data_IF_138388269486
#
_entry.id   IF_138388269486
#
_cell.length_a   1.000
_cell.length_b   1.000
_cell.length_c   1.000
_cell.angle_alpha   90.00
_cell.angle_beta   90.00
_cell.angle_gamma   90.00
#
_symmetry.space_group_name_H-M   'P 1'
#
loop_
_entity.id
_entity.type
_entity.pdbx_description
1 polymer ?
#
# COMPACT_ATOMS: atom_id res chain seq x y z
N UNK A 1 -16.99 12.24 18.19
CA UNK A 1 -15.71 11.21 17.76
C UNK A 1 -15.03 12.14 16.70
N UNK A 2 -13.98 12.06 17.24
CA UNK A 2 -12.67 13.13 16.34
C UNK A 2 -12.77 12.78 14.75
N UNK A 3 -12.38 14.03 13.99
CA UNK A 3 -12.80 14.28 12.46
C UNK A 3 -11.26 13.12 12.05
N UNK A 4 -10.19 13.23 12.37
CA UNK A 4 -8.89 12.64 12.03
C UNK A 4 -9.98 11.07 11.99
N UNK A 5 -10.32 10.82 13.22
CA UNK A 5 -10.59 9.42 13.65
C UNK A 5 -11.57 9.01 12.28
N UNK A 6 -12.57 9.61 12.08
CA UNK A 6 -13.57 9.60 11.06
C UNK A 6 -12.90 9.75 10.00
N UNK A 7 -12.25 10.39 9.23
CA UNK A 7 -11.34 9.96 8.08
C UNK A 7 -10.21 8.67 7.83
N UNK A 8 -10.12 7.99 9.34
CA UNK A 8 -8.96 7.14 8.94
C UNK A 8 -9.78 5.91 8.83
N UNK A 9 -11.03 5.57 9.76
CA UNK A 9 -11.83 4.76 9.74
C UNK A 9 -12.59 4.50 8.20
N UNK A 10 -13.26 5.85 7.51
CA UNK A 10 -13.35 5.85 6.27
C UNK A 10 -12.32 5.13 4.97
N UNK A 11 -10.99 5.74 4.92
CA UNK A 11 -10.22 5.38 4.22
C UNK A 11 -9.91 3.86 4.07
N UNK A 12 -9.54 3.09 5.84
CA UNK A 12 -9.41 1.90 5.86
C UNK A 12 -10.96 0.88 5.84
N UNK A 13 -11.93 1.33 6.20
CA UNK A 13 -13.08 0.51 5.89
C UNK A 13 -13.52 0.49 4.47
N UNK A 14 -13.67 1.81 3.72
CA UNK A 14 -14.26 2.04 2.58
C UNK A 14 -13.35 1.95 1.60
N UNK A 15 -12.23 2.33 1.76
CA UNK A 15 -10.88 2.36 0.80
C UNK A 15 -10.42 1.03 0.52
N UNK A 16 -10.32 0.18 1.82
CA UNK A 16 -9.57 -1.27 2.08
C UNK A 16 -10.98 -2.17 1.06
N UNK A 17 -12.19 -1.51 1.34
CA UNK A 17 -13.38 -2.34 0.53
C UNK A 17 -13.17 -2.70 -0.96
N UNK A 18 -12.96 -1.71 -1.22
CA UNK A 18 -12.71 -1.12 -2.56
C UNK A 18 -11.58 -1.45 -3.06
N UNK A 19 -11.07 -1.75 -2.75
CA UNK A 19 -9.37 -2.78 -3.25
C UNK A 19 -9.66 -3.72 -3.02
N UNK A 20 -10.54 -4.92 -1.87
CA UNK A 20 -10.55 -5.91 -2.05
C UNK A 20 -11.78 -6.49 -3.85
N UNK A 21 -12.70 -5.26 -3.62
CA UNK A 21 -14.06 -5.21 -4.87
C UNK A 21 -12.98 -5.28 -6.05
N UNK A 22 -11.95 -4.35 -6.44
CA UNK A 22 -11.35 -4.21 -7.46
C UNK A 22 -10.87 -5.50 -8.24
N UNK A 23 -10.09 -6.33 -7.25
CA UNK A 23 -8.83 -7.40 -7.35
C UNK A 23 -10.01 -8.21 -7.56
N UNK A 24 -11.56 -8.45 -6.52
CA UNK A 24 -12.12 -9.83 -6.97
C UNK A 24 -12.97 -9.64 -8.40
N UNK A 25 -13.13 -8.10 -8.84
CA UNK A 25 -14.20 -8.07 -9.93
C UNK A 25 -12.61 -8.40 -11.17
N UNK A 26 -11.65 -8.25 -11.09
CA UNK A 26 -10.59 -8.01 -12.17
C UNK A 26 -10.28 -9.21 -12.36
N UNK A 27 -9.85 -10.15 -11.26
CA UNK A 27 -9.63 -11.45 -11.65
C UNK A 27 -10.53 -12.55 -12.20
N UNK A 28 -11.83 -11.93 -11.73
CA UNK A 28 -12.60 -12.51 -12.04
C UNK A 28 -13.42 -12.51 -13.66
N UNK A 29 -13.24 -11.31 -13.74
CA UNK A 29 -13.55 -11.01 -15.00
C UNK A 29 -12.52 -10.95 -16.32
N UNK A 30 -11.01 -11.23 -16.13
CA UNK A 30 -9.75 -11.00 -16.54
C UNK A 30 -9.37 -12.29 -16.45
N UNK A 31 -9.94 -13.53 -16.72
CA UNK A 31 -9.29 -14.89 -16.70
C UNK A 31 -8.54 -15.14 -17.18
N UNK A 32 -8.51 -14.76 -18.46
CA UNK A 32 -7.38 -15.28 -19.46
C UNK A 32 -5.91 -14.63 -18.91
N UNK A 33 -5.99 -13.24 -18.84
CA UNK A 33 -5.34 -12.40 -18.76
C UNK A 33 -4.09 -12.19 -17.14
N UNK A 34 -4.80 -12.46 -15.93
CA UNK A 34 -4.75 -12.83 -14.71
C UNK A 34 -3.40 -13.17 -14.65
N UNK A 35 -2.66 -14.43 -15.30
CA UNK A 35 -1.69 -14.57 -15.28
C UNK A 35 -0.61 -14.09 -15.76
N UNK A 36 -0.60 -12.81 -16.72
CA UNK A 36 0.17 -12.11 -17.14
C UNK A 36 0.69 -11.00 -16.33
N UNK A 37 -0.40 -10.96 -15.03
CA UNK A 37 -0.05 -9.59 -13.88
C UNK A 37 1.56 -9.46 -13.75
N UNK A 38 2.05 -10.45 -13.56
CA UNK A 38 3.65 -10.61 -13.59
C UNK A 38 4.55 -9.91 -14.57
N UNK A 39 3.80 -9.75 -15.58
CA UNK A 39 4.95 -9.74 -16.53
C UNK A 39 5.85 -10.58 -17.18
N UNK A 40 7.29 -10.38 -17.63
CA UNK A 40 7.89 -11.01 -17.63
C UNK A 40 8.80 -11.14 -16.61
N UNK A 41 8.48 -10.80 -15.34
CA UNK A 41 9.25 -11.11 -14.15
C UNK A 41 9.48 -12.31 -13.59
N UNK A 42 11.12 -12.98 -13.87
CA UNK A 42 11.51 -13.94 -13.17
C UNK A 42 10.58 -14.68 -12.51
N UNK A 43 10.82 -16.49 -12.33
CA UNK A 43 9.85 -16.98 -11.44
C UNK A 43 10.34 -16.99 -10.05
N UNK A 44 11.81 -16.64 -10.10
CA UNK A 44 12.70 -16.74 -9.18
C UNK A 44 13.05 -14.98 -8.06
N UNK A 45 12.46 -14.02 -8.89
CA UNK A 45 11.84 -12.75 -8.14
C UNK A 45 10.38 -13.05 -7.69
N UNK A 46 9.52 -14.06 -8.78
CA UNK A 46 8.25 -13.77 -7.97
C UNK A 46 7.89 -14.46 -6.68
N UNK A 47 8.78 -15.25 -6.49
CA UNK A 47 8.66 -16.20 -4.98
C UNK A 47 9.01 -14.82 -3.70
N UNK A 48 9.86 -13.69 -4.45
CA UNK A 48 10.23 -12.86 -3.44
C UNK A 48 8.48 -12.26 -3.36
N UNK A 49 7.90 -11.70 -4.67
CA UNK A 49 6.54 -10.49 -4.31
C UNK A 49 5.89 -11.37 -3.66
N UNK A 50 5.53 -12.87 -3.66
CA UNK A 50 4.37 -13.62 -2.99
C UNK A 50 4.49 -13.44 -1.58
N UNK A 51 6.23 -13.48 -0.99
CA UNK A 51 6.57 -13.48 0.39
C UNK A 51 6.40 -12.18 1.07
N UNK A 52 6.91 -11.43 0.18
CA UNK A 52 6.19 -9.84 0.87
C UNK A 52 4.83 -9.08 0.44
N UNK A 53 4.12 -9.71 -0.10
CA UNK A 53 2.85 -9.54 -0.06
C UNK A 53 1.95 -9.91 1.09
N UNK A 54 2.25 -11.38 1.10
CA UNK A 54 2.04 -12.17 2.32
C UNK A 54 2.19 -11.41 4.06
N UNK A 55 3.82 -11.33 3.57
CA UNK A 55 3.97 -10.62 4.93
C UNK A 55 3.65 -9.40 5.09
N UNK A 56 3.46 -8.12 4.50
CA UNK A 56 2.75 -6.82 3.92
C UNK A 56 0.89 -6.91 4.37
N UNK A 57 0.63 -8.28 4.19
CA UNK A 57 -1.03 -8.01 4.36
C UNK A 57 -1.41 -8.20 6.09
N UNK A 58 -0.16 -9.44 6.13
CA UNK A 58 -0.21 -9.47 7.77
C UNK A 58 0.43 -8.49 8.64
N UNK A 59 1.29 -8.09 8.04
CA UNK A 59 1.91 -6.72 8.81
C UNK A 59 0.67 -5.20 8.90
N UNK A 60 -0.03 -5.47 7.77
CA UNK A 60 -0.89 -4.14 7.99
C UNK A 60 -2.08 -4.15 8.80
N UNK A 61 -2.15 -5.84 9.27
CA UNK A 61 -3.09 -5.86 10.63
C UNK A 61 -2.18 -4.80 11.77
N UNK A 62 -1.18 -5.03 11.71
CA UNK A 62 -0.27 -4.79 13.20
C UNK A 62 -0.08 -3.19 13.34
N UNK A 63 0.51 -3.34 12.07
CA UNK A 63 0.88 -0.87 12.43
C UNK A 63 -0.90 -0.51 11.97
N UNK A 64 -1.46 -1.23 11.45
CA UNK A 64 -3.20 -0.69 12.06
C UNK A 64 -3.45 -0.56 13.08
N UNK A 65 -3.58 -1.91 14.00
CA UNK A 65 -3.49 -2.04 15.12
C UNK A 65 -2.94 -1.22 16.13
N UNK A 66 -1.69 -1.23 15.52
CA UNK A 66 -0.90 0.04 16.39
C UNK A 66 -1.23 1.35 16.51
N UNK A 67 -1.52 2.01 15.25
CA UNK A 67 -2.46 2.91 14.72
C UNK A 67 -3.56 3.43 15.83
N UNK A 68 -4.30 2.54 15.95
CA UNK A 68 -5.38 2.66 16.42
C UNK A 68 -5.86 2.56 18.11
N UNK A 69 -4.61 1.75 18.35
CA UNK A 69 -4.54 2.00 19.95
C UNK A 69 -4.14 2.37 20.88
N UNK A 70 -3.02 3.11 20.15
CA UNK A 70 -1.25 3.93 20.85
C UNK A 70 -1.16 5.01 20.40
N UNK A 71 -1.82 5.21 18.87
CA UNK A 71 -1.74 6.55 18.62
C UNK A 71 -3.08 7.40 18.55
N UNK A 72 -3.02 8.70 19.84
CA UNK A 72 -4.49 9.73 19.76
C UNK A 72 -4.51 10.16 18.67
N UNK A 73 -5.67 9.84 18.11
CA UNK A 73 -6.10 10.84 16.61
C UNK A 73 -5.98 11.82 17.07
N UNK A 74 -5.91 12.75 18.28
CA UNK A 74 -5.43 14.26 18.34
C UNK A 74 -4.19 14.27 18.34
N UNK A 75 -3.38 13.78 17.59
CA UNK A 75 -1.94 13.89 18.10
C UNK A 75 -1.35 14.90 17.00
N UNK A 76 -0.57 16.28 17.37
CA UNK A 76 -0.39 17.06 16.76
C UNK A 76 1.50 17.53 16.37
N UNK A 77 1.61 15.75 16.75
CA UNK A 77 3.42 16.14 16.55
C UNK A 77 4.08 15.06 16.21
N UNK A 78 3.48 14.28 14.81
CA UNK A 78 3.91 13.49 14.20
C UNK A 78 5.30 14.14 13.41
N UNK A 79 6.60 13.58 13.49
CA UNK A 79 7.41 13.78 13.05
C UNK A 79 7.71 15.19 14.27
N UNK A 80 7.59 15.43 15.30
CA UNK A 80 7.66 16.52 15.67
C UNK A 80 6.58 17.96 15.70
N UNK A 81 6.24 17.90 14.00
CA UNK A 81 5.55 19.72 13.53
C UNK A 81 4.54 18.67 12.91
N UNK A 82 3.67 17.24 12.37
CA UNK A 82 2.89 17.17 11.84
C UNK A 82 1.45 16.48 12.73
N UNK A 83 0.25 16.64 12.17
CA UNK A 83 -0.91 16.21 13.13
C UNK A 83 -1.30 14.97 12.29
N UNK A 84 -1.77 14.32 13.08
CA UNK A 84 -2.43 13.18 12.56
C UNK A 84 -3.40 12.98 10.95
N UNK A 85 -3.21 13.89 10.43
CA UNK A 85 -3.42 14.18 9.19
C UNK A 85 -2.95 13.54 7.98
N UNK A 86 -1.69 13.79 8.76
CA UNK A 86 -0.31 13.15 8.05
C UNK A 86 -0.16 11.56 7.63
N UNK A 87 -0.75 11.22 9.04
CA UNK A 87 -0.80 9.62 8.92
C UNK A 87 -2.23 9.11 8.13
N UNK A 88 -3.35 9.75 7.99
CA UNK A 88 -4.31 9.74 6.91
C UNK A 88 -4.14 9.87 5.65
N UNK A 89 -2.86 10.71 5.52
CA UNK A 89 -2.53 11.12 3.83
C UNK A 89 -1.78 10.02 3.69
N UNK A 90 -1.12 8.94 4.56
CA UNK A 90 -0.01 8.03 4.10
C UNK A 90 -1.14 6.89 3.54
N UNK A 91 -2.29 6.55 4.80
CA UNK A 91 -3.22 5.71 4.49
C UNK A 91 -4.12 5.66 3.22
N UNK A 92 -4.37 7.04 3.46
CA UNK A 92 -5.10 7.54 1.42
C UNK A 92 -4.05 6.71 0.82
N UNK A 93 -3.16 7.30 0.72
CA UNK A 93 -2.02 7.10 -0.62
C UNK A 93 -1.83 5.91 -0.90
N UNK A 94 -1.54 4.73 0.40
CA UNK A 94 -1.47 3.38 -0.65
C UNK A 94 -2.72 2.84 -0.76
N UNK A 95 -3.85 2.89 0.03
CA UNK A 95 -5.06 2.60 0.07
C UNK A 95 -6.00 2.56 -1.39
N UNK A 96 -6.35 4.25 -1.89
CA UNK A 96 -7.06 4.55 -2.68
C UNK A 96 -6.15 4.18 -4.05
N UNK A 97 -4.99 4.74 -4.15
CA UNK A 97 -4.51 4.84 -5.59
C UNK A 97 -4.05 2.36 -5.75
N UNK A 98 -4.15 1.88 -5.16
CA UNK A 98 -4.21 0.45 -5.07
C UNK A 98 -5.67 -0.02 -5.61
N UNK A 99 -6.36 0.57 -5.09
CA UNK A 99 -7.73 0.43 -5.46
C UNK A 99 -7.87 0.42 -6.97
N UNK A 100 -7.27 1.39 -8.04
CA UNK A 100 -7.31 1.34 -8.93
C UNK A 100 -6.31 0.19 -10.40
N UNK A 101 -5.37 0.43 -9.16
CA UNK A 101 -3.95 -0.85 -9.59
C UNK A 101 -4.41 -1.89 -11.10
N UNK A 102 -5.64 -2.70 -10.56
CA UNK A 102 -5.48 -4.01 -11.37
C UNK A 102 -6.40 -3.79 -12.36
N UNK A 103 -7.30 -2.75 -12.03
CA UNK A 103 -8.39 -2.34 -13.22
C UNK A 103 -7.48 -1.72 -14.95
N UNK A 104 -6.62 -0.85 -14.02
CA UNK A 104 -5.59 -0.04 -15.28
C UNK A 104 -4.66 -0.87 -15.80
N UNK A 105 -4.26 -2.00 -14.79
CA UNK A 105 -3.00 -2.59 -15.38
C UNK A 105 -3.56 -3.94 -16.69
N UNK A 106 -5.10 -4.35 -16.53
CA UNK A 106 -6.00 -4.50 -17.43
C UNK A 106 -6.10 -4.18 -18.63
N UNK A 107 -6.55 -3.11 -18.37
CA UNK A 107 -6.38 -1.63 -19.06
C UNK A 107 -5.47 -1.77 -20.43
N UNK A 108 -4.15 -1.83 -19.50
CA UNK A 108 -3.05 -1.52 -20.58
C UNK A 108 -2.59 -2.95 -21.05
N UNK A 109 -3.21 -4.13 -20.87
CA UNK A 109 -3.47 -5.90 -20.68
C UNK A 109 -3.94 -5.09 -22.44
N UNK A 110 -4.75 -4.71 -23.11
CA UNK A 110 -5.95 -4.68 -23.63
C UNK A 110 -5.77 -3.56 -25.13
N UNK A 111 -6.03 -2.35 -24.35
CA UNK A 111 -5.43 -1.16 -25.25
C UNK A 111 -4.34 -0.44 -24.32
N UNK A 112 -3.36 -0.35 -24.72
CA UNK A 112 -2.32 0.26 -23.83
C UNK A 112 -1.89 1.55 -24.55
N UNK A 113 -1.35 2.59 -23.87
CA UNK A 113 -1.64 3.92 -23.82
C UNK A 113 -0.52 4.57 -23.10
N UNK A 114 0.30 5.57 -23.64
CA UNK A 114 1.53 6.00 -22.54
C UNK A 114 0.56 6.61 -21.99
N UNK A 115 -0.49 7.48 -21.71
CA UNK A 115 -1.15 8.48 -20.44
C UNK A 115 -1.19 7.37 -19.43
N UNK A 116 -2.11 5.48 -20.09
CA UNK A 116 -2.51 4.92 -18.91
C UNK A 116 -0.95 3.96 -18.21
N UNK A 117 -0.23 4.05 -19.05
CA UNK A 117 1.14 3.57 -18.24
C UNK A 117 1.72 4.71 -17.22
N UNK A 118 2.03 5.91 -17.55
CA UNK A 118 1.90 6.96 -16.90
C UNK A 118 1.28 6.77 -14.97
N UNK A 119 -0.29 6.85 -15.55
CA UNK A 119 -1.31 6.29 -14.54
C UNK A 119 -0.64 5.66 -13.63
N UNK A 120 -0.60 4.40 -13.98
CA UNK A 120 -0.15 2.68 -13.41
C UNK A 120 1.03 3.38 -12.44
N UNK A 121 2.52 4.11 -12.86
CA UNK A 121 3.63 4.45 -12.22
C UNK A 121 3.50 5.34 -11.75
N UNK A 122 2.72 6.42 -11.38
CA UNK A 122 2.20 7.38 -10.47
C UNK A 122 1.77 6.39 -9.18
N UNK A 123 0.40 5.81 -9.55
CA UNK A 123 -0.23 5.18 -8.39
C UNK A 123 1.43 4.27 -7.81
N UNK A 124 1.84 3.74 -8.37
CA UNK A 124 2.96 2.43 -7.74
C UNK A 124 3.55 3.55 -6.77
N UNK A 125 4.22 4.47 -7.47
CA UNK A 125 5.12 5.57 -6.69
C UNK A 125 4.63 6.10 -5.65
N UNK A 126 3.19 6.67 -5.61
CA UNK A 126 2.34 6.91 -4.63
C UNK A 126 2.52 6.11 -3.65
N UNK A 127 1.86 4.58 -3.60
CA UNK A 127 2.13 3.57 -2.71
C UNK A 127 2.92 3.24 -1.96
N UNK A 128 4.10 3.48 -2.97
CA UNK A 128 5.89 3.17 -2.29
C UNK A 128 6.18 4.28 -1.18
N UNK A 129 6.00 5.44 -1.90
CA UNK A 129 6.32 6.82 -1.38
C UNK A 129 5.42 7.13 0.13
N UNK A 130 4.19 6.55 0.19
CA UNK A 130 3.14 6.37 1.55
C UNK A 130 3.36 5.64 2.44
N UNK A 131 3.92 4.43 1.77
CA UNK A 131 4.23 3.11 2.74
C UNK A 131 5.71 3.36 3.27
N UNK A 132 6.47 4.45 2.75
CA UNK A 132 7.70 4.61 3.33
C UNK A 132 7.43 5.21 3.89
N UNK A 133 6.83 6.69 3.83
CA UNK A 133 6.60 7.69 4.85
C UNK A 133 5.89 7.46 6.05
N UNK A 134 4.75 6.43 5.83
CA UNK A 134 4.51 5.56 7.33
C UNK A 134 5.56 4.85 8.22
N UNK A 135 6.34 4.22 7.38
CA UNK A 135 7.52 3.34 7.96
C UNK A 135 8.66 4.79 8.96
N UNK A 136 8.50 5.77 8.26
CA UNK A 136 9.51 6.58 8.25
C UNK A 136 8.58 7.49 9.63
N UNK A 137 7.28 7.51 9.93
CA UNK A 137 6.37 7.78 11.18
C UNK A 137 6.78 7.04 12.12
N UNK A 138 6.43 5.82 11.76
CA UNK A 138 6.86 4.93 12.95
C UNK A 138 8.65 4.76 13.71
N UNK A 139 9.59 5.12 13.17
CA UNK A 139 11.31 5.24 12.97
C UNK A 139 10.99 6.58 13.91
N UNK A 140 10.79 8.13 13.62
CA UNK A 140 10.98 9.20 13.84
C UNK A 140 9.98 9.64 14.20
N UNK A 141 8.88 9.43 15.00
CA UNK A 141 7.95 10.12 15.87
C UNK A 141 7.95 9.13 17.27
N UNK A 142 7.22 10.53 17.84
CA UNK A 142 7.55 10.30 19.50
C UNK A 142 6.55 8.81 19.77
N UNK A 143 6.20 7.68 19.39
CA UNK A 143 5.31 6.66 19.39
C UNK A 143 6.11 5.83 20.57
N UNK A 144 5.04 5.34 21.52
CA UNK A 144 5.25 4.64 22.76
C UNK A 144 5.45 3.19 21.91
N UNK A 145 7.12 2.91 22.19
CA UNK A 145 8.08 1.68 22.11
C UNK A 145 7.35 0.54 22.91
N UNK A 146 6.80 0.35 23.80
CA UNK A 146 6.33 0.10 25.31
C UNK A 146 5.46 -1.41 24.61
N UNK A 147 4.79 -0.92 23.84
CA UNK A 147 3.80 -2.57 22.79
C UNK A 147 4.66 -3.24 21.79
N UNK A 148 3.83 -4.72 22.08
CA UNK A 148 4.96 -5.47 21.12
C UNK A 148 3.88 -5.42 19.30
N UNK A 149 3.03 -4.29 19.45
CA UNK A 149 2.15 -4.08 18.28
C UNK A 149 3.32 -2.91 17.21
N UNK A 150 3.88 -2.15 18.63
CA UNK A 150 4.97 -1.28 17.68
C UNK A 150 5.78 -1.77 16.78
N UNK A 151 6.96 -2.86 17.42
CA UNK A 151 7.73 -3.84 16.54
C UNK A 151 7.09 -4.79 15.49
N UNK A 152 6.00 -5.09 16.00
CA UNK A 152 5.62 -6.33 14.87
C UNK A 152 4.65 -5.18 13.42
N UNK A 153 5.06 -4.11 14.08
CA UNK A 153 4.28 -3.27 13.16
C UNK A 153 5.23 -2.30 11.95
N UNK A 154 6.34 -2.42 12.98
CA UNK A 154 7.54 -2.38 11.98
C UNK A 154 8.37 -3.13 11.05
N UNK A 155 8.49 -4.62 11.63
CA UNK A 155 8.19 -5.60 11.01
C UNK A 155 7.48 -6.44 9.64
N UNK A 156 6.13 -5.36 10.13
CA UNK A 156 5.46 -5.41 9.10
C UNK A 156 5.46 -4.26 7.54
N UNK A 157 5.86 -3.40 8.07
CA UNK A 157 6.37 -2.29 7.23
C UNK A 157 7.31 -2.49 6.48
N UNK A 158 8.38 -2.82 6.69
CA UNK A 158 9.52 -2.89 6.02
C UNK A 158 9.11 -3.80 4.85
N UNK A 159 8.48 -5.41 5.00
CA UNK A 159 7.84 -6.07 3.80
C UNK A 159 7.12 -5.34 2.68
N UNK A 160 6.19 -4.22 3.69
CA UNK A 160 5.33 -3.92 3.02
C UNK A 160 6.13 -2.71 1.97
N UNK A 161 7.31 -1.93 2.28
CA UNK A 161 7.90 -0.87 1.55
C UNK A 161 8.45 -1.53 0.68
N UNK A 162 9.39 -3.25 0.86
CA UNK A 162 10.05 -3.37 -0.01
C UNK A 162 8.87 -3.76 -1.55
N UNK A 163 7.83 -4.24 -1.32
CA UNK A 163 7.11 -4.79 -2.05
C UNK A 163 6.44 -3.59 -2.85
N UNK A 164 6.07 -2.55 -1.89
CA UNK A 164 5.56 -1.69 -2.63
C UNK A 164 6.59 -0.76 -3.31
N UNK A 165 7.43 -0.14 -2.98
CA UNK A 165 8.42 0.96 -3.69
C UNK A 165 9.35 0.34 -4.48
N UNK A 166 9.81 -0.96 -3.87
CA UNK A 166 10.99 -1.65 -4.43
C UNK A 166 10.90 -2.04 -5.13
N UNK A 167 9.97 -3.60 -5.25
CA UNK A 167 9.21 -4.50 -6.06
C UNK A 167 8.32 -4.19 -7.16
N UNK A 168 7.14 -3.12 -7.17
CA UNK A 168 6.28 -2.59 -7.38
C UNK A 168 6.31 -1.80 -8.20
N UNK A 169 6.98 -0.44 -7.83
CA UNK A 169 7.46 1.05 -8.14
C UNK A 169 8.65 0.76 -9.24
N UNK A 170 9.63 -0.26 -8.83
CA UNK A 170 11.16 -0.05 -9.18
C UNK A 170 11.20 -1.39 -10.92
N UNK A 171 10.96 -2.44 -9.69
CA UNK A 171 11.19 -4.09 -10.86
C UNK A 171 9.76 -4.30 -11.67
N UNK A 172 8.73 -3.98 -10.89
CA UNK A 172 7.85 -4.86 -12.31
C UNK A 172 7.84 -4.24 -13.33
N UNK A 173 8.16 -2.56 -13.25
CA UNK A 173 7.54 -1.59 -14.63
C UNK A 173 8.93 -2.00 -15.53
N UNK A 174 10.46 -2.84 -15.08
CA UNK A 174 11.29 -3.32 -16.29
C UNK A 174 10.74 -4.44 -16.94
N UNK A 175 10.13 -5.09 -15.90
CA UNK A 175 9.86 -6.60 -16.46
C UNK A 175 8.25 -6.81 -17.42
N UNK A 176 7.32 -5.60 -17.09
CA UNK A 176 5.89 -5.25 -17.50
C UNK A 176 6.39 -4.89 -18.92
N UNK A 177 6.06 -6.32 -20.00
CA UNK A 177 7.16 -5.62 -21.57
C UNK A 177 5.41 -5.76 -22.04
N UNK A 178 5.43 -4.20 -22.88
CA UNK A 178 4.20 -3.41 -23.66
C UNK A 178 4.87 -2.40 -24.24
#
# INVERSE_FOLDING_TARGET
MNKQAIIFYLINIVGGIGVLISYAHGLLTQVELRGDLWGAVPESIQSYYTMCMVLSALGYFFFTAYIIIYVPFGSEHIFGTFNFALINLFYAGFIIPSAFWISMTFTMMTDPTPVLWVGIRSILFIVGFSAVGLLGAFIFSKFDKSSWLYYAGIIGLIPFCVQTMILDALVWPIYFQR
#
